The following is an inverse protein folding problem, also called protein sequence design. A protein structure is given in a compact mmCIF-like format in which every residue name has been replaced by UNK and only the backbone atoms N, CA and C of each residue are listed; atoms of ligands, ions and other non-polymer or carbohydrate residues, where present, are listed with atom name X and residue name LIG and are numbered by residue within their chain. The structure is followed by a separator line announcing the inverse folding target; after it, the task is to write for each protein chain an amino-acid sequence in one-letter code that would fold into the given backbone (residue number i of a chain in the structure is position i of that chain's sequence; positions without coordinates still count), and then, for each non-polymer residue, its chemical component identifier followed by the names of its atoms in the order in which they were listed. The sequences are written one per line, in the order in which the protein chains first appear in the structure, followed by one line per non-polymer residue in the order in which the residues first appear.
data_IF_239861793237
#
_entry.id   IF_239861793237
#
_cell.length_a   1.000
_cell.length_b   1.000
_cell.length_c   1.000
_cell.angle_alpha   90.00
_cell.angle_beta   90.00
_cell.angle_gamma   90.00
#
_symmetry.space_group_name_H-M   'P 1'
#
loop_
_entity.id
_entity.type
_entity.pdbx_description
1 polymer ?
#
# COMPACT_ATOMS: atom_id res chain seq x y z
N UNK A 1 12.37 18.60 18.17
CA UNK A 1 12.68 18.57 16.46
C UNK A 1 12.53 19.66 15.84
N UNK A 2 13.76 20.23 15.36
CA UNK A 2 13.41 21.73 14.34
C UNK A 2 12.98 20.93 12.88
N UNK A 3 12.18 22.18 11.98
CA UNK A 3 11.61 21.94 10.94
C UNK A 3 12.16 21.25 9.89
N UNK A 4 13.89 21.63 9.84
CA UNK A 4 14.58 20.65 8.94
C UNK A 4 14.45 19.33 9.24
N UNK A 5 14.37 18.64 10.40
CA UNK A 5 14.67 17.32 10.99
C UNK A 5 13.12 16.98 10.69
N UNK A 6 11.83 17.58 10.77
CA UNK A 6 10.92 16.87 10.29
C UNK A 6 10.59 16.75 8.82
N UNK A 7 10.96 17.30 8.03
CA UNK A 7 10.68 17.06 6.47
C UNK A 7 11.83 16.24 6.10
N UNK A 8 12.97 16.42 6.89
CA UNK A 8 13.98 14.69 6.08
C UNK A 8 13.53 12.90 6.95
N UNK A 9 12.53 13.51 7.59
CA UNK A 9 12.24 12.34 8.60
C UNK A 9 10.92 12.08 7.65
N UNK A 10 9.65 13.00 7.37
CA UNK A 10 8.93 13.14 6.41
C UNK A 10 9.22 12.34 5.14
N UNK A 11 10.40 12.97 4.00
CA UNK A 11 11.08 12.46 3.38
C UNK A 11 11.28 10.93 3.59
N UNK A 12 12.11 10.48 4.71
CA UNK A 12 12.20 9.27 4.72
C UNK A 12 11.18 8.40 5.01
N UNK A 13 10.42 8.73 5.37
CA UNK A 13 8.61 7.83 5.59
C UNK A 13 8.15 7.73 4.28
N UNK A 14 8.04 8.66 3.14
CA UNK A 14 7.48 8.49 1.83
C UNK A 14 8.12 7.54 1.11
N UNK A 15 9.66 7.64 1.00
CA UNK A 15 10.15 6.99 0.58
C UNK A 15 10.13 5.23 0.96
N UNK A 16 10.21 5.23 2.36
CA UNK A 16 9.75 4.18 2.89
C UNK A 16 8.38 3.27 2.31
N UNK A 17 7.05 4.21 2.73
CA UNK A 17 6.27 3.77 2.04
C UNK A 17 5.65 3.31 1.14
N UNK A 18 6.57 4.06 -0.04
CA UNK A 18 6.48 3.50 -1.93
C UNK A 18 6.95 2.12 -1.47
N UNK A 19 8.34 2.23 -1.31
CA UNK A 19 9.07 0.32 -0.92
C UNK A 19 7.97 -0.19 -0.56
N UNK A 20 7.69 -0.15 0.65
CA UNK A 20 6.57 -1.29 1.04
C UNK A 20 5.79 -1.38 0.27
N UNK A 21 4.93 -0.66 -0.41
CA UNK A 21 3.93 -0.45 -1.47
C UNK A 21 3.73 -1.24 -2.66
N UNK A 22 5.36 -0.68 -2.99
CA UNK A 22 5.86 -1.82 -4.28
C UNK A 22 6.02 -3.46 -3.98
N UNK A 23 6.72 -3.51 -2.67
CA UNK A 23 6.71 -4.68 -2.42
C UNK A 23 5.60 -5.52 -2.32
N UNK A 24 4.43 -5.13 -1.48
CA UNK A 24 3.34 -5.56 -1.94
C UNK A 24 2.39 -5.53 -3.01
N UNK A 25 3.16 -4.88 -3.99
CA UNK A 25 2.70 -4.95 -5.36
C UNK A 25 3.28 -6.38 -6.46
N UNK A 26 4.19 -6.18 -5.79
CA UNK A 26 5.05 -7.62 -5.99
C UNK A 26 4.32 -8.91 -5.76
N UNK A 27 4.09 -9.11 -4.05
CA UNK A 27 2.99 -10.09 -3.76
C UNK A 27 1.94 -10.26 -4.69
N UNK A 28 1.35 -9.01 -4.50
CA UNK A 28 0.07 -9.37 -5.28
C UNK A 28 -0.08 -9.99 -6.70
N UNK A 29 1.04 -9.58 -7.40
CA UNK A 29 1.72 -9.91 -8.99
C UNK A 29 1.63 -11.30 -8.71
N UNK A 30 2.13 -12.42 -7.83
CA UNK A 30 2.39 -13.53 -7.66
C UNK A 30 1.36 -13.98 -7.07
N UNK A 31 0.20 -13.69 -6.27
CA UNK A 31 -1.21 -14.02 -5.70
C UNK A 31 -2.06 -14.02 -7.08
N UNK A 32 -2.41 -12.94 -7.68
CA UNK A 32 -3.43 -12.69 -9.02
C UNK A 32 -3.82 -14.34 -9.81
N UNK A 33 -2.56 -14.55 -10.35
CA UNK A 33 -2.85 -15.77 -11.41
C UNK A 33 -3.62 -16.99 -10.27
N UNK A 34 -3.46 -16.89 -9.12
CA UNK A 34 -4.29 -18.06 -8.17
C UNK A 34 -5.00 -17.94 -7.82
N UNK A 35 -5.40 -16.74 -8.23
CA UNK A 35 -6.97 -16.24 -7.90
C UNK A 35 -8.32 -16.26 -9.29
N UNK A 36 -7.46 -15.64 -10.17
CA UNK A 36 -8.04 -15.70 -11.68
C UNK A 36 -8.67 -17.21 -11.95
N UNK A 37 -9.79 -17.63 -12.35
CA UNK A 37 -9.86 -18.94 -13.27
C UNK A 37 -8.95 -19.01 -14.24
N UNK A 38 -8.23 -20.17 -14.65
CA UNK A 38 -7.20 -19.82 -15.30
C UNK A 38 -6.85 -21.27 -15.31
N UNK A 39 -5.46 -21.34 -16.52
CA UNK A 39 -4.46 -22.58 -16.43
C UNK A 39 -3.81 -22.92 -15.42
N UNK A 40 -3.54 -21.93 -14.54
CA UNK A 40 -2.90 -22.89 -13.04
C UNK A 40 -3.44 -23.21 -12.35
N UNK A 41 -5.45 -22.96 -11.74
CA UNK A 41 -6.00 -24.09 -11.72
C UNK A 41 -6.29 -24.98 -11.82
N UNK A 42 -5.86 -25.36 -12.99
CA UNK A 42 -5.76 -26.84 -13.63
C UNK A 42 -4.50 -27.29 -14.10
N UNK A 43 -3.68 -26.50 -13.96
CA UNK A 43 -2.14 -26.86 -13.59
C UNK A 43 -2.10 -27.98 -12.28
N UNK A 44 -2.68 -27.44 -11.23
CA UNK A 44 -2.33 -28.06 -9.83
C UNK A 44 -4.08 -28.31 -9.72
N UNK A 45 -4.89 -29.43 -10.55
CA UNK A 45 -6.07 -29.53 -10.01
C UNK A 45 -5.70 -31.11 -9.53
N UNK A 46 -5.01 -31.74 -8.81
CA UNK A 46 -4.29 -32.77 -8.03
C UNK A 46 -4.37 -32.55 -6.63
N UNK A 47 -5.52 -33.75 -5.70
CA UNK A 47 -5.40 -33.26 -4.53
C UNK A 47 -4.25 -32.56 -3.46
N UNK A 48 -3.22 -33.13 -3.78
CA UNK A 48 -1.77 -32.44 -2.93
C UNK A 48 -1.57 -31.20 -3.46
N UNK A 49 -1.70 -31.54 -5.00
CA UNK A 49 -1.25 -29.63 -5.64
C UNK A 49 -2.16 -28.53 -5.22
N UNK A 50 -3.55 -29.04 -5.46
CA UNK A 50 -4.19 -28.13 -4.82
C UNK A 50 -4.14 -27.50 -3.69
N UNK A 51 -3.65 -28.41 -2.52
CA UNK A 51 -3.76 -28.04 -1.09
C UNK A 51 -2.33 -27.20 -0.95
N UNK A 52 -1.35 -27.32 -1.52
CA UNK A 52 -0.31 -26.69 -1.56
C UNK A 52 -0.46 -25.13 -2.34
N UNK A 53 -1.05 -25.46 -3.18
CA UNK A 53 -1.47 -23.98 -4.24
C UNK A 53 -2.27 -23.07 -2.89
N UNK A 54 -3.23 -23.61 -2.65
CA UNK A 54 -3.83 -23.22 -1.20
C UNK A 54 -3.10 -22.68 -0.44
N UNK A 55 -2.26 -23.06 0.11
CA UNK A 55 -0.90 -22.74 1.37
C UNK A 55 -0.64 -21.68 1.01
N UNK A 56 0.24 -21.46 0.01
CA UNK A 56 0.70 -20.01 -1.29
C UNK A 56 -0.31 -19.23 -1.25
N UNK A 57 -1.67 -19.37 -2.18
CA UNK A 57 -2.34 -18.54 -1.99
C UNK A 57 -2.91 -17.76 -0.38
N UNK A 58 -3.09 -18.47 -0.05
CA UNK A 58 -3.28 -17.85 1.84
C UNK A 58 -2.38 -17.37 2.50
N UNK A 59 -1.08 -17.60 2.78
CA UNK A 59 -0.28 -17.09 2.59
C UNK A 59 0.04 -15.31 2.10
N UNK A 60 0.05 -15.60 0.92
CA UNK A 60 0.01 -14.34 -0.13
C UNK A 60 -0.61 -13.16 0.41
N UNK A 61 -2.34 -13.71 0.44
CA UNK A 61 -2.96 -12.77 0.40
C UNK A 61 -3.05 -12.07 1.92
N UNK A 62 -2.89 -13.01 3.33
CA UNK A 62 -2.59 -12.61 4.51
C UNK A 62 -1.60 -11.77 4.62
N UNK A 63 0.24 -11.59 4.32
CA UNK A 63 0.85 -10.75 4.17
C UNK A 63 0.27 -9.80 3.19
N UNK A 64 -0.14 -9.50 2.00
CA UNK A 64 -0.58 -8.45 1.73
C UNK A 64 -1.68 -7.71 2.43
N UNK A 65 -2.86 -8.41 2.88
CA UNK A 65 -3.85 -7.63 4.14
C UNK A 65 -2.90 -7.04 5.38
N UNK A 66 -1.91 -7.79 5.87
CA UNK A 66 -0.98 -6.74 6.50
C UNK A 66 -0.09 -5.95 6.52
N UNK A 67 0.54 -6.18 4.99
CA UNK A 67 1.25 -5.08 4.66
C UNK A 67 0.57 -3.75 4.28
N UNK A 68 -1.01 -3.90 4.20
CA UNK A 68 -1.54 -2.87 3.04
C UNK A 68 -1.86 -2.09 4.55
N UNK A 69 -2.38 -2.63 5.67
CA UNK A 69 -3.00 -2.32 7.11
C UNK A 69 -2.00 -1.53 7.58
N UNK A 70 -0.61 -2.20 7.55
CA UNK A 70 0.54 -1.45 8.34
C UNK A 70 0.74 -0.09 8.01
N UNK A 71 0.67 -0.28 6.45
CA UNK A 71 1.05 0.95 5.67
C UNK A 71 -0.06 2.25 5.68
N UNK A 72 -1.30 1.94 5.63
CA UNK A 72 -2.56 2.67 5.94
C UNK A 72 -2.78 3.20 7.67
N UNK A 73 -2.33 2.19 8.26
CA UNK A 73 -3.24 2.54 9.98
C UNK A 73 -1.97 3.17 10.86
N UNK A 74 -0.84 2.02 10.51
CA UNK A 74 0.07 2.45 11.96
C UNK A 74 0.69 3.97 12.28
N UNK A 75 0.28 4.60 13.24
CA UNK A 75 0.53 5.85 13.79
C UNK A 75 1.62 5.85 14.27
N UNK A 76 2.31 5.18 14.69
CA UNK A 76 3.81 4.84 15.81
C UNK A 76 4.69 5.78 14.78
N UNK A 77 5.77 6.91 15.58
CA UNK A 77 6.57 7.41 15.77
C UNK A 77 7.61 7.27 14.55
N UNK A 78 7.66 6.12 14.22
CA UNK A 78 8.82 5.21 13.28
C UNK A 78 8.03 4.42 12.04
N UNK A 79 6.86 4.75 11.98
CA UNK A 79 6.02 4.05 11.01
C UNK A 79 5.37 4.81 10.06
N UNK A 80 6.32 4.29 8.71
CA UNK A 80 5.95 5.16 7.50
C UNK A 80 4.63 4.55 6.84
N UNK A 81 3.49 5.19 7.16
CA UNK A 81 1.85 4.91 6.74
C UNK A 81 0.92 6.16 6.05
N UNK A 82 -0.02 6.02 5.49
CA UNK A 82 -0.35 6.94 4.84
C UNK A 82 -1.02 7.76 6.28
N UNK A 83 -1.48 7.35 7.56
CA UNK A 83 -2.19 8.29 8.53
C UNK A 83 -0.98 9.08 8.97
N UNK A 84 0.32 8.59 9.16
CA UNK A 84 1.45 9.38 9.60
C UNK A 84 1.67 10.11 8.45
N UNK A 85 1.42 10.13 7.12
CA UNK A 85 1.97 11.77 6.18
C UNK A 85 0.83 12.01 6.22
N UNK A 86 -0.36 11.71 6.25
CA UNK A 86 -1.67 12.79 6.54
C UNK A 86 -1.59 13.65 7.53
N UNK A 87 -1.40 13.19 8.64
CA UNK A 87 -1.73 13.87 9.77
C UNK A 87 -0.24 15.02 9.87
N UNK A 88 1.24 14.96 9.13
CA UNK A 88 1.98 15.56 8.93
C UNK A 88 1.66 16.35 7.82
N UNK A 89 0.81 16.30 6.93
CA UNK A 89 0.37 17.17 5.75
C UNK A 89 -0.52 18.34 6.22
N UNK A 90 -1.55 17.30 6.61
CA UNK A 90 -2.68 18.48 7.59
C UNK A 90 -2.24 19.73 8.67
N UNK A 91 -0.69 19.35 8.81
CA UNK A 91 -0.22 20.66 9.64
C UNK A 91 0.36 21.77 8.33
N UNK A 92 -0.44 23.37 8.73
CA UNK A 92 -0.25 24.34 7.26
C UNK A 92 1.30 24.82 7.34
N UNK A 93 2.08 24.72 8.22
CA UNK A 93 3.58 24.97 8.35
C UNK A 93 4.68 23.87 7.71
N UNK A 94 4.06 22.58 7.05
CA UNK A 94 4.71 21.47 6.58
C UNK A 94 4.06 22.10 5.24
N UNK A 95 2.75 22.62 4.68
CA UNK A 95 2.03 22.53 3.41
C UNK A 95 3.23 23.31 2.89
N UNK A 96 3.13 24.83 3.36
CA UNK A 96 4.07 25.95 2.83
C UNK A 96 5.30 25.84 2.64
N UNK A 97 5.98 25.05 3.61
CA UNK A 97 7.47 25.04 2.96
C UNK A 97 7.74 23.88 2.01
N UNK A 98 6.86 22.62 1.77
CA UNK A 98 6.28 21.80 0.62
C UNK A 98 6.58 22.29 -0.39
N UNK A 99 5.27 23.23 0.00
CA UNK A 99 5.29 24.02 -1.74
C UNK A 99 6.20 25.14 -2.00
N UNK A 100 7.17 25.63 -1.20
CA UNK A 100 7.91 26.60 -1.37
C UNK A 100 9.19 25.57 -2.07
N UNK A 101 9.92 24.20 -1.12
CA UNK A 101 10.69 23.21 -1.97
C UNK A 101 9.94 23.36 -3.46
N UNK A 102 8.90 22.95 -3.82
CA UNK A 102 7.89 22.20 -4.85
C UNK A 102 8.45 23.14 -6.16
N UNK A 103 8.42 24.46 -5.95
CA UNK A 103 8.42 25.66 -6.62
C UNK A 103 10.04 25.85 -6.99
N UNK A 104 10.71 25.83 -5.81
CA UNK A 104 12.08 26.13 -6.25
C UNK A 104 13.47 25.27 -7.21
N UNK A 105 12.62 23.76 -6.62
CA UNK A 105 13.25 22.40 -7.33
C UNK A 105 12.57 22.80 -8.87
N UNK A 106 11.62 23.50 -9.39
CA UNK A 106 11.04 23.48 -10.58
C UNK A 106 11.89 24.49 -11.15
N UNK A 107 12.95 25.16 -10.83
CA UNK A 107 13.97 25.89 -11.33
C UNK A 107 15.43 25.92 -11.89
N UNK A 108 15.84 24.80 -11.08
CA UNK A 108 16.92 24.12 -11.29
C UNK A 108 17.35 22.56 -11.75
N UNK A 109 16.07 22.32 -12.39
CA UNK A 109 15.94 21.10 -13.28
C UNK A 109 15.75 21.51 -14.87
N UNK A 110 16.91 21.76 -15.77
CA UNK A 110 17.43 21.77 -17.09
C UNK A 110 16.71 19.91 -17.03
N UNK A 111 15.66 20.05 -18.09
CA UNK A 111 15.88 18.87 -19.19
C UNK A 111 14.39 18.05 -19.49
N UNK A 112 13.06 18.78 -18.43
CA UNK A 112 11.97 18.41 -19.39
C UNK A 112 10.63 19.64 -18.86
N UNK A 113 10.41 20.17 -19.81
CA UNK A 113 10.13 21.57 -19.70
C UNK A 113 8.07 21.05 -18.74
N UNK A 114 7.87 21.30 -17.35
CA UNK A 114 6.70 21.37 -17.04
C UNK A 114 6.90 22.45 -16.14
N UNK A 115 6.64 23.75 -16.25
CA UNK A 115 6.45 24.68 -15.39
C UNK A 115 5.76 24.24 -13.99
N UNK A 116 6.59 24.07 -12.92
CA UNK A 116 5.73 23.78 -11.76
C UNK A 116 5.00 25.38 -11.32
N UNK A 117 3.62 25.06 -11.15
CA UNK A 117 2.77 26.31 -10.30
C UNK A 117 2.27 26.12 -8.83
N UNK A 118 2.03 26.80 -8.46
CA UNK A 118 1.38 26.51 -7.27
C UNK A 118 -0.07 25.75 -6.69
N UNK A 119 -0.70 26.01 -8.74
CA UNK A 119 -1.86 25.35 -8.68
C UNK A 119 -1.50 23.74 -8.97
N UNK A 120 -0.53 23.48 -9.65
CA UNK A 120 -0.02 22.36 -9.46
C UNK A 120 0.40 21.16 -8.23
N UNK A 121 0.80 22.04 -7.63
CA UNK A 121 0.90 21.57 -6.22
C UNK A 121 0.04 21.63 -5.15
N UNK A 122 -1.04 22.85 -5.67
CA UNK A 122 -2.76 22.21 -4.63
C UNK A 122 -3.60 21.33 -5.25
N UNK A 123 -3.35 21.40 -6.28
CA UNK A 123 -4.32 20.18 -6.92
C UNK A 123 -3.52 18.75 -6.91
N UNK A 124 -2.15 18.24 -6.44
CA UNK A 124 -1.72 17.09 -6.08
C UNK A 124 -1.78 17.13 -4.39
N UNK A 125 -1.87 18.14 -3.74
CA UNK A 125 -2.20 18.15 -2.31
C UNK A 125 -3.51 17.77 -2.32
N UNK A 126 -4.66 18.35 -2.95
CA UNK A 126 -6.15 18.22 -2.32
C UNK A 126 -6.30 16.67 -2.67
N UNK A 127 -5.81 16.42 -3.88
CA UNK A 127 -5.82 14.71 -4.72
C UNK A 127 -5.49 13.74 -3.45
N UNK A 128 -4.20 14.38 -2.74
CA UNK A 128 -3.65 13.58 -1.41
C UNK A 128 -4.31 13.26 -0.60
N UNK A 129 -5.12 14.31 -0.08
CA UNK A 129 -6.01 14.52 1.44
C UNK A 129 -7.43 14.07 1.10
N UNK A 130 -7.92 13.77 0.00
CA UNK A 130 -9.11 14.05 -0.61
C UNK A 130 -9.32 11.95 -0.52
N UNK A 131 -7.77 11.19 -1.28
CA UNK A 131 -7.56 9.96 -1.73
C UNK A 131 -7.35 9.24 -0.20
N UNK A 132 -6.70 9.84 0.35
CA UNK A 132 -6.52 9.16 1.89
C UNK A 132 -7.53 9.55 2.80
N UNK A 133 -8.23 10.16 2.72
CA UNK A 133 -9.57 10.51 3.76
C UNK A 133 -10.10 9.34 3.20
N UNK A 134 -10.37 9.22 2.02
CA UNK A 134 -11.32 8.18 1.72
C UNK A 134 -11.02 6.65 2.02
N UNK A 135 -9.52 6.71 1.92
CA UNK A 135 -9.13 5.36 2.04
C UNK A 135 -9.08 4.62 3.45
N UNK A 136 -9.03 6.06 4.59
CA UNK A 136 -8.61 5.96 5.97
C UNK A 136 -10.30 5.41 6.45
N UNK A 137 -11.66 5.98 5.80
CA UNK A 137 -12.66 5.17 5.81
C UNK A 137 -13.34 4.06 4.93
N UNK A 138 -12.77 4.33 4.25
CA UNK A 138 -13.23 2.48 3.48
C UNK A 138 -13.19 1.29 4.14
N UNK A 139 -14.69 0.69 3.46
CA UNK A 139 -14.61 -0.38 4.34
C UNK A 139 -14.21 -1.69 4.20
N UNK A 140 -13.15 -1.90 2.77
CA UNK A 140 -12.41 -3.11 2.63
C UNK A 140 -11.30 -2.81 3.67
N UNK A 141 -10.80 -1.54 3.40
CA UNK A 141 -9.19 -1.47 4.18
C UNK A 141 -9.97 -1.33 6.04
N UNK A 142 -10.83 -1.03 6.41
CA UNK A 142 -11.24 -0.82 7.81
C UNK A 142 -11.43 -3.26 8.11
N UNK A 143 -11.49 -3.82 7.45
CA UNK A 143 -11.84 -5.19 7.52
C UNK A 143 -10.27 -5.65 7.37
N UNK A 144 -9.80 -5.36 6.36
CA UNK A 144 -8.27 -5.58 6.38
C UNK A 144 -7.02 -5.24 7.70
N UNK A 145 -7.76 -4.06 8.29
CA UNK A 145 -7.42 -3.13 9.76
C UNK A 145 -7.58 -4.51 10.80
N UNK A 146 -8.69 -5.08 10.73
CA UNK A 146 -9.74 -5.94 11.58
C UNK A 146 -8.87 -7.19 11.14
N UNK A 147 -8.75 -7.62 10.12
CA UNK A 147 -7.92 -9.16 10.17
C UNK A 147 -6.61 -9.31 10.50
N UNK A 148 -6.11 -8.05 10.19
CA UNK A 148 -4.54 -7.95 11.10
C UNK A 148 -4.35 -7.73 12.57
N UNK A 149 -5.69 -7.07 12.77
CA UNK A 149 -5.51 -7.16 14.44
C UNK A 149 -5.56 -8.57 14.91
N UNK A 150 -6.50 -9.12 14.46
CA UNK A 150 -7.49 -10.10 15.05
C UNK A 150 -6.53 -11.49 14.56
N UNK A 151 -6.06 -11.87 13.35
CA UNK A 151 -5.70 -13.06 13.25
C UNK A 151 -4.18 -13.03 12.77
N UNK A 152 -3.43 -12.12 12.69
CA UNK A 152 -2.09 -11.41 11.99
C UNK A 152 -1.28 -11.31 13.13
N UNK A 153 -1.77 -10.59 14.28
CA UNK A 153 -1.02 -9.72 14.80
C UNK A 153 -0.52 -10.53 16.28
N UNK A 154 -2.21 -10.82 16.62
CA UNK A 154 -2.65 -11.74 18.20
C UNK A 154 -2.80 -13.21 18.35
N UNK A 155 -2.84 -13.67 17.13
CA UNK A 155 -3.65 -15.32 16.80
C UNK A 155 -4.96 -15.35 18.25
N UNK A 156 -6.18 -14.38 18.25
CA UNK A 156 -6.85 -14.10 18.92
C UNK A 156 -8.13 -15.66 19.12
N UNK A 157 -7.31 -16.45 19.85
CA UNK A 157 -7.98 -18.02 19.85
C UNK A 157 -9.14 -17.80 20.77
N UNK A 158 -10.09 -18.25 20.30
CA UNK A 158 -11.45 -17.93 21.00
C UNK A 158 -11.99 -19.47 22.00
N UNK A 159 -11.78 -19.47 22.89
CA UNK A 159 -12.33 -20.94 23.61
C UNK A 159 -14.01 -20.93 23.31
N UNK A 160 -14.11 -22.01 22.52
CA UNK A 160 -15.54 -22.64 21.98
C UNK A 160 -15.78 -23.98 22.50
N UNK A 161 -16.93 -24.41 23.12
CA UNK A 161 -17.18 -25.85 23.26
C UNK A 161 -16.17 -26.51 24.03
N UNK A 162 -15.43 -26.29 24.82
CA UNK A 162 -14.49 -26.94 25.36
C UNK A 162 -12.83 -27.07 24.96
N UNK A 163 -13.00 -26.09 23.39
CA UNK A 163 -11.33 -26.22 22.84
C UNK A 163 -10.80 -24.58 22.13
N UNK A 164 -9.79 -24.09 22.08
CA UNK A 164 -9.23 -22.92 21.67
C UNK A 164 -9.65 -23.22 19.90
N UNK A 165 -10.47 -22.32 19.38
CA UNK A 165 -10.29 -22.40 17.76
C UNK A 165 -9.88 -20.97 17.29
N UNK A 166 -9.25 -21.25 16.44
CA UNK A 166 -8.55 -20.23 15.43
C UNK A 166 -9.73 -19.19 14.70
N UNK A 167 -9.73 -17.55 14.96
CA UNK A 167 -10.71 -17.17 14.31
C UNK A 167 -10.88 -17.37 13.13
N UNK A 168 -12.57 -17.53 12.44
CA UNK A 168 -12.69 -17.94 11.39
C UNK A 168 -12.08 -17.09 9.92
N UNK A 169 -11.43 -17.33 9.13
CA UNK A 169 -11.13 -16.44 8.44
C UNK A 169 -12.56 -16.08 7.24
N UNK A 170 -13.85 -16.72 7.27
CA UNK A 170 -14.43 -16.34 6.18
C UNK A 170 -15.47 -15.11 7.07
N UNK A 171 -15.10 -14.36 8.30
CA UNK A 171 -15.81 -13.58 9.07
C UNK A 171 -15.28 -12.16 8.89
N UNK A 172 -13.96 -11.89 8.00
CA UNK A 172 -13.35 -11.47 7.80
C UNK A 172 -13.71 -10.30 6.49
N UNK A 173 -14.67 -10.45 6.09
CA UNK A 173 -15.82 -9.56 5.28
C UNK A 173 -14.80 -9.49 4.22
N UNK A 174 -13.73 -10.22 3.76
CA UNK A 174 -12.70 -9.49 2.95
C UNK A 174 -13.09 -10.84 1.11
N UNK A 175 -12.65 -10.26 0.44
CA UNK A 175 -12.52 -11.11 -0.74
C UNK A 175 -11.15 -11.06 -1.55
N UNK A 176 -10.31 -12.29 -2.42
CA UNK A 176 -9.99 -12.33 -3.12
C UNK A 176 -8.91 -11.00 -3.53
N UNK A 177 -10.26 -10.91 -4.27
CA UNK A 177 -10.12 -9.25 -5.13
C UNK A 177 -9.46 -8.38 -4.46
N UNK A 178 -10.31 -8.35 -3.23
CA UNK A 178 -10.26 -7.08 -2.55
C UNK A 178 -8.81 -6.27 -2.04
N UNK A 179 -7.72 -7.43 -2.21
CA UNK A 179 -5.94 -7.28 -2.43
C UNK A 179 -5.47 -6.30 -3.62
N UNK A 180 -6.24 -6.52 -4.49
CA UNK A 180 -5.94 -5.76 -5.96
C UNK A 180 -6.42 -4.37 -5.82
N UNK A 181 -7.99 -4.44 -5.41
CA UNK A 181 -8.51 -3.25 -5.38
C UNK A 181 -8.19 -2.31 -4.15
N UNK A 182 -7.40 -2.76 -3.25
CA UNK A 182 -6.88 -1.89 -1.91
C UNK A 182 -5.65 -1.58 -3.11
N UNK A 183 -4.33 -1.98 -3.31
CA UNK A 183 -3.40 -1.53 -4.02
C UNK A 183 -3.59 -0.76 -5.03
N UNK A 184 -4.82 -1.13 -5.72
CA UNK A 184 -4.87 -0.10 -6.72
C UNK A 184 -5.71 1.32 -5.77
N UNK A 185 -6.70 1.23 -5.25
CA UNK A 185 -6.82 2.54 -4.35
C UNK A 185 -5.40 3.49 -4.51
N UNK A 186 -4.75 2.28 -3.37
CA UNK A 186 -3.55 3.51 -2.60
C UNK A 186 -2.52 3.83 -3.42
N UNK A 187 -2.46 3.62 -4.84
CA UNK A 187 -1.52 3.84 -5.65
C UNK A 187 -1.72 5.37 -5.86
N UNK A 188 -2.25 5.80 -5.67
CA UNK A 188 -2.47 7.69 -6.38
C UNK A 188 -1.90 8.36 -5.19
N UNK A 189 -2.39 7.72 -3.70
CA UNK A 189 -1.76 9.13 -2.49
C UNK A 189 -0.56 9.04 -2.33
N UNK A 190 0.55 7.58 -2.78
CA UNK A 190 1.74 7.22 -2.32
C UNK A 190 2.52 7.82 -3.80
N UNK A 191 1.95 8.28 -4.56
CA UNK A 191 2.22 8.61 -5.98
C UNK A 191 2.22 10.40 -5.86
N UNK A 192 1.26 11.17 -5.17
CA UNK A 192 1.17 12.02 -4.81
C UNK A 192 1.67 12.94 -3.60
N UNK A 193 1.82 11.83 -2.29
CA UNK A 193 2.89 11.98 -1.39
C UNK A 193 4.53 12.17 -2.08
N UNK A 194 4.59 11.17 -2.75
CA UNK A 194 5.89 10.95 -3.75
C UNK A 194 6.32 12.68 -4.17
N UNK A 195 5.52 12.65 -5.21
CA UNK A 195 6.00 14.29 -5.92
C UNK A 195 5.45 15.43 -4.65
N UNK A 196 4.81 15.54 -3.94
CA UNK A 196 4.48 16.74 -3.03
C UNK A 196 5.83 16.55 -1.91
N UNK A 197 6.42 15.38 -1.39
CA UNK A 197 7.26 15.19 -0.18
C UNK A 197 8.84 15.20 -0.71
N UNK A 198 8.69 15.03 -1.36
CA UNK A 198 10.74 14.59 -2.27
C UNK A 198 10.27 14.75 -3.88
N UNK A 199 9.74 15.71 -4.30
CA UNK A 199 9.53 15.88 -5.98
C UNK A 199 10.13 14.89 -6.70
N UNK A 200 9.84 13.07 -6.27
CA UNK A 200 9.95 12.46 -7.14
C UNK A 200 8.79 11.34 -7.76
N UNK A 201 9.26 11.21 -8.93
CA UNK A 201 8.10 10.53 -9.97
C UNK A 201 8.63 8.54 -9.91
N UNK A 202 7.95 7.95 -10.46
CA UNK A 202 8.28 6.74 -10.66
C UNK A 202 7.62 5.90 -11.46
N UNK A 203 8.62 5.05 -12.38
CA UNK A 203 8.69 4.59 -13.86
C UNK A 203 7.14 2.98 -13.19
N UNK A 204 5.49 3.74 -13.06
CA UNK A 204 5.26 2.49 -12.74
C UNK A 204 5.00 1.55 -13.99
N UNK A 205 4.60 2.23 -15.59
CA UNK A 205 4.84 1.21 -15.99
C UNK A 205 5.37 0.20 -16.26
N UNK A 206 6.61 0.38 -16.17
CA UNK A 206 7.95 -0.40 -16.30
C UNK A 206 8.32 -1.46 -15.23
N UNK A 207 7.28 -1.24 -13.84
CA UNK A 207 7.62 -1.72 -12.90
C UNK A 207 6.77 -2.68 -12.59
N UNK A 208 5.28 -2.39 -13.74
CA UNK A 208 3.97 -3.19 -13.28
C UNK A 208 4.57 -4.42 -14.55
N UNK A 209 4.92 -4.24 -15.97
CA UNK A 209 5.60 -5.02 -16.67
C UNK A 209 6.16 -6.06 -15.87
N UNK A 210 7.51 -5.96 -15.39
CA UNK A 210 8.31 -6.45 -14.67
C UNK A 210 7.52 -7.36 -13.25
N UNK A 211 6.74 -6.97 -13.01
CA UNK A 211 6.31 -7.98 -12.04
C UNK A 211 5.09 -8.89 -12.62
N UNK A 212 4.80 -8.40 -13.82
CA UNK A 212 3.90 -9.25 -15.06
C UNK A 212 4.61 -10.34 -15.49
N UNK A 213 5.96 -10.42 -15.87
CA UNK A 213 6.89 -11.02 -16.70
C UNK A 213 7.60 -11.84 -15.03
N UNK A 214 7.80 -11.81 -14.23
CA UNK A 214 8.37 -12.70 -13.38
C UNK A 214 7.64 -13.52 -12.60
N UNK A 215 5.94 -12.90 -12.39
CA UNK A 215 5.48 -13.77 -12.03
C UNK A 215 4.59 -14.97 -12.70
N UNK A 216 5.09 -14.22 -14.58
CA UNK A 216 4.53 -15.56 -15.15
C UNK A 216 5.54 -16.96 -15.54
N UNK A 217 7.13 -16.11 -15.47
CA UNK A 217 7.82 -17.25 -15.27
C UNK A 217 7.97 -18.11 -14.11
N UNK A 218 7.77 -17.55 -13.10
CA UNK A 218 7.83 -18.62 -11.79
C UNK A 218 6.74 -19.87 -11.76
N UNK A 219 5.52 -19.25 -12.01
CA UNK A 219 4.44 -20.12 -12.31
C UNK A 219 4.40 -21.28 -13.93
N UNK A 220 5.25 -20.91 -14.63
CA UNK A 220 4.96 -22.12 -15.72
C UNK A 220 5.94 -23.37 -15.20
#
# INVERSE_FOLDING_TARGET
MNTKQTILKLQGHTSQLLTLYLMACRKYAMLEPTIRSGGLNKKFDTTRKRAGLHTIRTSLYLSIIQDISNMVFDSGPRNPSLITLKNALDKSEIKSILEHQYLSDGNQANNYNRFRCSKDFEDLYAQFLVTSTNILANPIFMSAKSARDTLIAHIDVKFIDGNYEYPDIKKLNLKWSDAGNMLHLFKTPIMNANMIIRDASFAWQEFEKQNTLISSEFWQ
#
